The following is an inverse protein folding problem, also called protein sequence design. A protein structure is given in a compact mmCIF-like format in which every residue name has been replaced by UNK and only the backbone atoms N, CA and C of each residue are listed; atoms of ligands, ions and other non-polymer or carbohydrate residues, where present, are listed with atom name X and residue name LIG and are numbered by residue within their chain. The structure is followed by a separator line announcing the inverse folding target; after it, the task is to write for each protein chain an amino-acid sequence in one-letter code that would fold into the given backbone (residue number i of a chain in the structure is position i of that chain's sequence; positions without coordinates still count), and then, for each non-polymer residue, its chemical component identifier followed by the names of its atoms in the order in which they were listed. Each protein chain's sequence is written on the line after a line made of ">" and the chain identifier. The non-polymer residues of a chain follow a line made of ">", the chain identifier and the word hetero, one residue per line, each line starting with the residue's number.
data_IF_944584048432
#
_entry.id   IF_944584048432
#
_cell.length_a   1.000
_cell.length_b   1.000
_cell.length_c   1.000
_cell.angle_alpha   90.00
_cell.angle_beta   90.00
_cell.angle_gamma   90.00
#
_symmetry.space_group_name_H-M   'P 1'
#
loop_
_entity.id
_entity.type
_entity.pdbx_description
1 polymer ?
#
# COMPACT_ATOMS: atom_id res chain seq x y z
N UNK A 1 -24.21 -12.64 -22.72
CA UNK A 1 -24.57 -13.40 -21.18
C UNK A 1 -23.02 -13.37 -20.34
N UNK A 2 -23.17 -12.87 -19.34
CA UNK A 2 -21.65 -12.32 -18.81
C UNK A 2 -21.63 -12.84 -17.23
N UNK A 3 -23.10 -13.70 -16.83
CA UNK A 3 -22.24 -13.66 -15.26
C UNK A 3 -21.94 -15.06 -14.46
N UNK A 4 -21.32 -15.71 -15.31
CA UNK A 4 -21.21 -17.08 -14.89
C UNK A 4 -19.41 -16.80 -14.45
N UNK A 5 -18.73 -16.12 -15.30
CA UNK A 5 -17.43 -16.02 -14.40
C UNK A 5 -16.69 -14.87 -13.41
N UNK A 6 -17.70 -14.03 -13.29
CA UNK A 6 -17.74 -12.43 -12.26
C UNK A 6 -17.80 -13.68 -10.86
N UNK A 7 -19.08 -14.18 -10.82
CA UNK A 7 -19.93 -15.66 -9.93
C UNK A 7 -18.64 -15.83 -9.32
N UNK A 8 -17.74 -16.60 -10.43
CA UNK A 8 -16.93 -18.21 -9.79
C UNK A 8 -15.42 -17.22 -9.14
N UNK A 9 -15.30 -15.99 -9.60
CA UNK A 9 -14.25 -15.10 -9.37
C UNK A 9 -14.56 -14.76 -7.94
N UNK A 10 -15.83 -13.94 -7.83
CA UNK A 10 -16.87 -13.34 -6.10
C UNK A 10 -16.41 -15.04 -5.14
N UNK A 11 -16.67 -15.61 -5.39
CA UNK A 11 -17.01 -17.00 -4.96
C UNK A 11 -15.82 -17.36 -4.16
N UNK A 12 -14.56 -17.71 -4.98
CA UNK A 12 -13.23 -17.66 -4.74
C UNK A 12 -12.41 -16.62 -3.84
N UNK A 13 -12.72 -15.12 -4.03
CA UNK A 13 -12.43 -13.56 -3.18
C UNK A 13 -12.93 -14.26 -1.59
N UNK A 14 -14.35 -14.72 -1.98
CA UNK A 14 -15.03 -15.09 -0.45
C UNK A 14 -14.45 -16.03 0.35
N UNK A 15 -14.20 -17.36 -0.29
CA UNK A 15 -13.58 -18.38 -0.11
C UNK A 15 -11.87 -17.63 1.23
N UNK A 16 -11.45 -17.08 0.10
CA UNK A 16 -10.15 -16.47 0.39
C UNK A 16 -10.29 -15.66 1.79
N UNK A 17 -11.35 -14.59 1.59
CA UNK A 17 -11.37 -13.23 2.47
C UNK A 17 -11.68 -14.71 3.81
N UNK A 18 -12.46 -15.49 3.91
CA UNK A 18 -13.28 -16.52 5.03
C UNK A 18 -11.43 -16.93 5.61
N UNK A 19 -10.71 -17.61 5.36
CA UNK A 19 -9.71 -17.93 5.07
C UNK A 19 -8.33 -17.22 5.78
N UNK A 20 -8.77 -15.97 5.51
CA UNK A 20 -8.00 -15.01 6.44
C UNK A 20 -8.30 -14.67 7.61
N UNK A 21 -9.89 -14.48 7.34
CA UNK A 21 -10.54 -14.40 9.20
C UNK A 21 -10.20 -15.70 9.82
N UNK A 22 -10.26 -16.85 9.49
CA UNK A 22 -10.22 -17.71 10.24
C UNK A 22 -8.66 -17.68 10.89
N UNK A 23 -7.39 -17.66 9.99
CA UNK A 23 -6.19 -17.50 10.53
C UNK A 23 -6.09 -16.03 11.45
N UNK A 24 -6.63 -14.88 11.24
CA UNK A 24 -6.73 -13.94 12.02
C UNK A 24 -7.26 -14.23 13.56
N UNK A 25 -8.16 -14.78 13.84
CA UNK A 25 -9.31 -15.71 14.20
C UNK A 25 -8.24 -16.35 15.75
N UNK A 26 -7.26 -17.71 14.93
CA UNK A 26 -6.42 -18.15 15.42
C UNK A 26 -5.36 -17.70 16.03
N UNK A 27 -4.66 -16.49 15.52
CA UNK A 27 -3.85 -15.31 16.13
C UNK A 27 -4.26 -14.61 17.44
N UNK A 28 -5.56 -14.88 17.31
CA UNK A 28 -5.91 -13.99 18.61
C UNK A 28 -6.21 -14.99 19.98
N UNK A 29 -6.67 -16.34 19.46
CA UNK A 29 -6.66 -16.91 20.42
C UNK A 29 -5.67 -17.60 21.11
N UNK A 30 -4.46 -17.55 19.92
CA UNK A 30 -2.92 -18.26 19.97
C UNK A 30 -1.92 -17.01 20.40
N UNK A 31 -1.98 -16.77 21.58
CA UNK A 31 -0.88 -15.34 22.13
C UNK A 31 0.76 -16.01 21.39
N UNK A 32 1.11 -17.20 21.85
CA UNK A 32 2.41 -17.81 21.53
C UNK A 32 2.80 -18.02 20.37
N UNK A 33 1.78 -18.57 19.50
CA UNK A 33 1.77 -18.45 17.95
C UNK A 33 1.76 -16.85 16.63
N UNK A 34 0.92 -16.32 17.51
CA UNK A 34 0.47 -14.90 16.92
C UNK A 34 1.26 -14.20 16.04
N UNK A 35 2.85 -14.01 16.43
CA UNK A 35 3.26 -13.71 15.44
C UNK A 35 3.97 -14.26 14.02
N UNK A 36 3.72 -15.82 14.57
CA UNK A 36 4.27 -16.46 13.08
C UNK A 36 2.85 -16.50 12.70
N UNK A 37 1.90 -16.53 12.85
CA UNK A 37 0.69 -17.07 12.44
C UNK A 37 0.29 -15.49 11.00
N UNK A 38 0.29 -14.30 11.89
CA UNK A 38 0.50 -12.61 11.17
C UNK A 38 1.80 -12.25 9.88
N UNK A 39 3.05 -13.27 10.02
CA UNK A 39 4.38 -13.37 9.48
C UNK A 39 3.56 -14.00 8.49
N UNK A 40 2.97 -15.50 8.10
CA UNK A 40 2.47 -16.04 7.17
C UNK A 40 1.86 -15.46 6.63
N UNK A 41 0.69 -14.72 7.46
CA UNK A 41 -0.86 -14.37 6.38
C UNK A 41 -0.18 -13.39 6.43
N UNK A 42 0.86 -12.31 6.34
CA UNK A 42 1.33 -11.45 5.61
C UNK A 42 2.14 -11.96 4.16
N UNK A 43 2.97 -12.83 4.37
CA UNK A 43 3.79 -13.33 2.88
C UNK A 43 2.58 -14.31 2.27
N UNK A 44 1.57 -14.86 2.39
CA UNK A 44 0.40 -15.36 1.84
C UNK A 44 -0.27 -13.97 1.25
N UNK A 45 -0.14 -12.93 1.66
CA UNK A 45 -1.27 -12.21 0.93
C UNK A 45 -0.10 -11.26 -0.27
N UNK A 46 1.01 -11.20 0.49
CA UNK A 46 2.00 -10.83 -0.59
C UNK A 46 2.40 -11.60 -1.82
N UNK A 47 1.74 -13.07 -2.40
CA UNK A 47 2.22 -13.96 -2.89
C UNK A 47 1.81 -12.96 -4.33
N UNK A 48 2.55 -13.41 -5.26
CA UNK A 48 1.98 -13.01 -7.07
C UNK A 48 0.86 -14.11 -7.01
N UNK A 49 -0.16 -13.96 -7.61
CA UNK A 49 -1.25 -14.83 -8.49
C UNK A 49 -0.73 -15.41 -9.68
N UNK A 50 -0.94 -16.54 -9.05
CA UNK A 50 -0.45 -17.43 -10.02
C UNK A 50 -1.37 -17.34 -11.59
N UNK A 51 -0.70 -18.26 -12.50
CA UNK A 51 -1.64 -17.75 -13.84
C UNK A 51 -2.72 -18.65 -13.68
N UNK A 52 -3.18 -19.56 -13.08
CA UNK A 52 -4.56 -20.63 -12.58
C UNK A 52 -5.78 -19.71 -11.50
N UNK A 53 -5.26 -18.78 -11.27
CA UNK A 53 -5.87 -18.00 -10.04
C UNK A 53 -6.44 -16.40 -10.98
N UNK A 54 -5.48 -16.04 -11.47
CA UNK A 54 -5.89 -14.97 -12.57
C UNK A 54 -6.70 -15.43 -13.64
N UNK A 55 -6.72 -17.18 -14.30
CA UNK A 55 -7.77 -16.79 -14.66
C UNK A 55 -9.19 -17.05 -14.06
N UNK A 56 -9.36 -17.56 -13.15
CA UNK A 56 -10.57 -17.69 -11.91
C UNK A 56 -10.63 -16.41 -11.90
N UNK A 57 -10.24 -15.41 -11.08
CA UNK A 57 -10.22 -14.17 -10.90
C UNK A 57 -10.83 -13.09 -12.03
N UNK A 58 -10.22 -13.02 -12.93
CA UNK A 58 -10.34 -12.55 -14.05
C UNK A 58 -11.45 -12.60 -15.52
N UNK A 59 -11.35 -14.12 -15.23
CA UNK A 59 -12.16 -15.18 -16.18
C UNK A 59 -11.87 -14.92 -17.69
N UNK A 60 -11.44 -15.41 -18.47
CA UNK A 60 -11.04 -15.81 -20.00
C UNK A 60 -11.42 -14.56 -21.04
N UNK A 61 -12.18 -14.02 -20.44
CA UNK A 61 -13.31 -12.71 -21.51
C UNK A 61 -13.20 -11.53 -21.43
N UNK A 62 -12.06 -10.83 -20.38
CA UNK A 62 -11.64 -9.47 -20.61
C UNK A 62 -10.17 -9.62 -21.12
N UNK A 63 -10.15 -9.39 -22.81
CA UNK A 63 -9.21 -8.89 -23.62
C UNK A 63 -9.28 -7.70 -23.59
N UNK A 64 -9.05 -6.62 -22.34
CA UNK A 64 -8.75 -5.16 -22.58
C UNK A 64 -7.66 -5.15 -22.76
N UNK A 65 -7.35 -5.29 -23.48
CA UNK A 65 -6.41 -4.81 -24.47
C UNK A 65 -4.93 -5.49 -23.82
N UNK A 66 -4.63 -6.51 -24.15
CA UNK A 66 -3.03 -6.96 -23.91
C UNK A 66 -1.98 -6.28 -24.39
N UNK A 67 -1.83 -4.70 -25.36
CA UNK A 67 -1.15 -3.77 -25.46
C UNK A 67 -1.15 -2.88 -23.93
N UNK A 68 -1.99 -3.06 -22.41
CA UNK A 68 -1.21 -2.19 -21.36
C UNK A 68 -0.71 -3.53 -20.58
N UNK A 69 -0.44 -4.97 -20.53
CA UNK A 69 -0.09 -5.77 -19.79
C UNK A 69 1.62 -5.61 -20.07
N UNK A 70 1.72 -4.79 -20.95
CA UNK A 70 3.60 -4.49 -20.86
C UNK A 70 4.03 -3.82 -19.51
N UNK A 71 3.19 -3.16 -18.67
CA UNK A 71 3.52 -2.35 -18.16
C UNK A 71 3.19 -2.61 -16.56
N UNK A 72 1.94 -2.94 -16.60
CA UNK A 72 1.24 -3.35 -15.60
C UNK A 72 1.96 -4.42 -14.69
N UNK A 73 2.62 -4.01 -13.71
CA UNK A 73 3.59 -4.69 -12.42
C UNK A 73 3.00 -6.49 -12.21
N UNK A 74 3.55 -7.31 -11.46
CA UNK A 74 3.51 -8.35 -11.09
C UNK A 74 2.32 -8.15 -10.31
N UNK A 75 0.69 -8.79 -10.18
CA UNK A 75 -0.49 -8.57 -10.07
C UNK A 75 -0.31 -9.81 -8.81
N UNK A 76 -0.05 -9.32 -7.46
CA UNK A 76 -0.16 -9.61 -6.03
C UNK A 76 -1.83 -9.91 -5.84
N UNK A 77 -1.72 -10.97 -4.78
CA UNK A 77 -2.96 -11.10 -3.74
C UNK A 77 -3.89 -9.84 -3.04
N UNK A 78 -2.79 -9.47 -2.64
CA UNK A 78 -3.45 -7.60 -1.70
C UNK A 78 -4.20 -6.51 -2.65
N UNK A 79 -3.51 -6.93 -3.92
CA UNK A 79 -3.94 -5.48 -4.76
C UNK A 79 -5.80 -5.62 -4.98
N UNK A 80 -5.95 -7.18 -5.53
CA UNK A 80 -7.29 -7.84 -5.48
C UNK A 80 -7.83 -7.86 -4.42
N UNK A 81 -7.55 -8.32 -3.11
CA UNK A 81 -8.15 -8.50 -1.94
C UNK A 81 -8.52 -6.59 -1.65
N UNK A 82 -7.68 -5.73 -2.06
CA UNK A 82 -8.30 -4.69 -2.06
C UNK A 82 -9.17 -4.03 -2.34
N UNK A 83 -9.28 -4.08 -3.75
CA UNK A 83 -10.46 -3.86 -4.65
C UNK A 83 -11.55 -4.73 -3.91
N UNK A 84 -11.28 -6.10 -4.04
CA UNK A 84 -12.59 -6.86 -3.15
C UNK A 84 -13.37 -6.63 -1.99
N UNK A 85 -12.51 -5.92 -0.90
CA UNK A 85 -13.02 -5.33 0.13
C UNK A 85 -14.16 -3.54 -0.06
N UNK A 86 -13.33 -2.98 -1.26
CA UNK A 86 -14.80 -2.21 -1.94
C UNK A 86 -15.72 -3.03 -2.35
N UNK A 87 -15.96 -4.04 -3.08
CA UNK A 87 -17.12 -4.42 -3.64
C UNK A 87 -17.60 -5.13 -2.27
N UNK A 88 -17.14 -5.66 -1.61
CA UNK A 88 -18.18 -6.94 -0.72
C UNK A 88 -17.11 -6.23 1.36
N UNK A 89 -18.11 -4.63 1.39
CA UNK A 89 -17.53 -4.42 2.51
C UNK A 89 -17.88 -5.55 3.73
N UNK A 90 -19.14 -5.96 3.42
CA UNK A 90 -19.35 -6.47 4.91
C UNK A 90 -18.28 -7.51 5.32
N UNK A 91 -17.72 -8.33 4.29
CA UNK A 91 -16.35 -9.08 4.75
C UNK A 91 -15.33 -8.46 4.62
N UNK A 92 -14.99 -7.18 4.56
CA UNK A 92 -13.93 -6.34 4.63
C UNK A 92 -14.13 -5.95 6.34
N UNK A 93 -14.77 -5.74 6.98
CA UNK A 93 -15.51 -4.91 8.49
C UNK A 93 -14.96 -6.05 9.17
N UNK A 94 -15.26 -7.58 9.11
CA UNK A 94 -14.96 -8.48 9.96
C UNK A 94 -13.27 -8.48 10.03
N UNK A 95 -12.76 -8.74 9.04
CA UNK A 95 -11.17 -8.64 8.70
C UNK A 95 -10.49 -7.53 9.57
N UNK A 96 -11.11 -6.34 9.27
CA UNK A 96 -10.46 -5.28 9.70
C UNK A 96 -11.02 -4.92 11.65
N UNK A 97 -11.99 -5.55 12.22
CA UNK A 97 -12.68 -5.89 13.11
C UNK A 97 -11.18 -6.51 14.27
N UNK A 98 -10.81 -7.56 13.65
CA UNK A 98 -9.70 -8.58 13.86
C UNK A 98 -8.57 -8.08 13.78
N UNK A 99 -8.27 -7.42 12.89
CA UNK A 99 -6.80 -6.50 12.85
C UNK A 99 -6.69 -5.16 13.85
N UNK A 100 -7.96 -4.49 14.23
CA UNK A 100 -7.75 -3.43 14.93
C UNK A 100 -7.31 -3.99 16.06
N UNK A 101 -7.81 -5.53 17.16
CA UNK A 101 -7.79 -6.18 17.95
C UNK A 101 -6.67 -6.58 17.96
N UNK A 102 -5.56 -6.77 16.83
CA UNK A 102 -4.20 -6.86 17.12
C UNK A 102 -3.28 -5.68 16.70
N UNK A 103 -3.30 -4.46 16.92
CA UNK A 103 -2.49 -3.61 16.18
C UNK A 103 -1.56 -3.21 17.14
N UNK A 104 -1.43 -3.96 18.05
CA UNK A 104 0.04 -4.23 19.13
C UNK A 104 0.98 -4.91 18.28
N UNK A 105 0.88 -5.87 17.56
CA UNK A 105 1.56 -6.79 17.03
C UNK A 105 1.79 -5.76 15.49
N UNK A 106 3.59 -6.27 15.02
CA UNK A 106 4.02 -5.18 14.38
C UNK A 106 2.96 -5.66 12.66
N UNK A 107 3.23 -6.76 12.12
CA UNK A 107 2.21 -7.25 11.22
C UNK A 107 1.02 -6.84 11.19
N UNK A 108 0.74 -6.52 11.76
CA UNK A 108 -1.17 -6.34 11.92
C UNK A 108 -1.07 -4.63 10.92
N UNK A 109 -0.42 -4.16 10.94
CA UNK A 109 -0.48 -2.38 10.44
C UNK A 109 0.62 -3.15 9.22
N UNK A 110 0.77 -3.63 8.43
CA UNK A 110 1.63 -4.57 7.37
C UNK A 110 0.32 -5.01 6.18
N UNK A 111 -0.21 -6.12 7.11
CA UNK A 111 -1.66 -7.20 6.47
C UNK A 111 -2.51 -5.93 6.28
N UNK A 112 -2.90 -4.65 7.54
CA UNK A 112 -3.96 -3.59 6.99
C UNK A 112 -3.44 -2.57 6.09
N UNK A 113 -2.44 -2.30 5.69
CA UNK A 113 -1.85 -1.47 4.19
C UNK A 113 -2.05 -2.32 2.88
N UNK A 114 -1.59 -3.38 3.28
CA UNK A 114 -1.66 -4.33 2.18
C UNK A 114 -3.22 -4.55 2.03
N UNK A 115 -4.07 -5.55 2.28
CA UNK A 115 -5.50 -5.20 2.34
C UNK A 115 -6.52 -4.23 2.26
N UNK A 116 -6.44 -2.57 2.79
CA UNK A 116 -7.35 -1.73 2.81
C UNK A 116 -6.68 -0.47 2.59
N UNK A 117 -5.47 -0.60 1.87
CA UNK A 117 -5.19 1.30 1.64
C UNK A 117 -6.02 1.64 0.76
N UNK A 118 -6.92 0.53 -0.26
CA UNK A 118 -7.88 1.45 -1.46
C UNK A 118 -8.67 1.72 -0.41
N UNK A 119 -9.71 0.89 0.23
CA UNK A 119 -10.56 0.76 1.23
C UNK A 119 -11.08 1.98 1.92
N UNK A 120 -10.23 2.44 2.28
CA UNK A 120 -9.57 3.39 3.24
C UNK A 120 -10.24 5.17 2.58
N UNK A 121 -9.80 5.51 1.63
CA UNK A 121 -10.25 6.20 0.76
C UNK A 121 -11.86 6.33 0.13
N UNK A 122 -12.47 4.99 0.18
CA UNK A 122 -13.67 4.88 -0.91
C UNK A 122 -14.93 5.01 0.55
N UNK A 123 -14.93 4.44 2.07
CA UNK A 123 -15.22 4.83 2.78
C UNK A 123 -15.33 5.71 3.74
N UNK A 124 -16.95 6.16 4.12
CA UNK A 124 -16.94 7.58 4.88
C UNK A 124 -17.03 7.15 6.26
N UNK A 125 -16.11 7.41 7.00
CA UNK A 125 -15.59 7.66 8.87
C UNK A 125 -15.90 8.39 9.31
N UNK A 126 -17.24 8.37 10.40
CA UNK A 126 -17.50 9.84 10.56
C UNK A 126 -17.01 10.04 11.72
N UNK A 127 -15.59 9.30 12.16
CA UNK A 127 -15.16 9.33 13.30
C UNK A 127 -13.60 9.58 13.06
N UNK A 128 -13.17 11.02 13.75
CA UNK A 128 -12.09 11.91 13.11
C UNK A 128 -10.81 11.14 14.26
N UNK A 129 -11.11 10.54 15.19
CA UNK A 129 -9.78 9.69 16.13
C UNK A 129 -9.44 8.07 15.13
N UNK A 130 -10.78 7.36 14.98
CA UNK A 130 -10.48 6.29 13.98
C UNK A 130 -10.05 6.37 12.47
N UNK A 131 -10.46 7.02 11.85
CA UNK A 131 -9.98 7.61 10.84
C UNK A 131 -8.36 7.94 10.63
N UNK A 132 -8.05 9.05 11.56
CA UNK A 132 -6.15 9.17 12.23
C UNK A 132 -5.90 8.02 12.34
N UNK A 133 -6.05 7.07 13.32
CA UNK A 133 -5.64 5.80 13.72
C UNK A 133 -5.25 5.16 12.30
N UNK A 134 -6.41 4.78 11.34
CA UNK A 134 -6.08 3.96 10.19
C UNK A 134 -5.19 5.12 9.16
N UNK A 135 -5.07 5.96 8.74
CA UNK A 135 -3.96 6.42 8.22
C UNK A 135 -2.66 6.20 8.52
N UNK A 136 -2.49 6.28 9.85
CA UNK A 136 -1.68 6.59 10.76
C UNK A 136 -0.93 5.13 10.63
N UNK A 137 -1.85 3.90 11.07
CA UNK A 137 -1.18 3.01 10.16
C UNK A 137 -0.88 2.40 9.23
N UNK A 138 -1.87 2.74 7.70
CA UNK A 138 -1.56 2.57 6.55
C UNK A 138 0.07 2.98 6.46
N UNK A 139 0.59 4.62 6.81
CA UNK A 139 1.59 5.05 6.45
C UNK A 139 2.64 3.99 7.20
N UNK A 140 2.74 3.80 8.38
CA UNK A 140 3.34 3.02 9.38
C UNK A 140 3.90 2.16 8.74
N UNK A 141 2.51 0.80 8.05
CA UNK A 141 2.87 -0.39 7.54
C UNK A 141 3.10 -0.25 5.94
N UNK A 142 2.87 0.79 5.44
CA UNK A 142 3.41 1.02 4.09
C UNK A 142 4.95 1.47 4.21
N UNK A 143 5.09 2.28 5.13
CA UNK A 143 6.92 2.40 5.40
C UNK A 143 7.82 0.91 5.43
N UNK A 144 7.35 -0.02 6.64
CA UNK A 144 7.70 -0.92 6.89
C UNK A 144 7.67 -2.01 5.43
N UNK A 145 6.80 -2.48 4.68
CA UNK A 145 6.70 -3.18 3.00
C UNK A 145 7.42 -2.58 2.35
N UNK A 146 7.36 -1.32 2.37
CA UNK A 146 8.19 -0.61 1.32
C UNK A 146 10.05 -0.76 1.46
N UNK A 147 10.13 -0.48 2.57
CA UNK A 147 11.55 -1.43 3.13
C UNK A 147 12.14 -2.76 3.21
N UNK A 148 10.98 -3.98 3.06
CA UNK A 148 11.44 -5.47 2.52
C UNK A 148 11.73 -5.13 0.88
N UNK A 149 10.84 -4.24 0.39
CA UNK A 149 11.31 -4.08 -1.50
C UNK A 149 12.89 -3.86 -1.57
N UNK A 150 13.38 -2.72 -0.76
CA UNK A 150 14.37 -2.35 -0.90
C UNK A 150 15.40 -2.97 -0.27
N UNK A 151 15.14 -4.13 0.64
CA UNK A 151 16.08 -5.03 1.06
C UNK A 151 16.18 -6.60 0.43
N UNK A 152 14.91 -6.78 0.19
CA UNK A 152 15.41 -7.80 -1.21
C UNK A 152 15.48 -7.54 -2.14
N UNK A 153 15.64 -6.03 -2.63
CA UNK A 153 15.94 -5.71 -4.05
C UNK A 153 14.47 -5.83 -5.16
N UNK A 154 13.77 -5.86 -4.46
CA UNK A 154 12.58 -6.14 -5.29
C UNK A 154 11.19 -5.17 -5.56
N UNK A 155 10.67 -5.27 -6.27
CA UNK A 155 9.09 -4.29 -6.38
C UNK A 155 7.89 -4.96 -5.96
N UNK A 156 7.84 -5.69 -5.20
CA UNK A 156 6.76 -6.18 -4.82
C UNK A 156 5.46 -5.87 -4.97
N UNK A 157 5.47 -4.73 -4.08
CA UNK A 157 4.25 -3.60 -3.59
C UNK A 157 4.29 -2.52 -4.63
N UNK A 158 4.98 -2.40 -5.63
CA UNK A 158 4.91 -1.27 -6.52
C UNK A 158 3.25 -0.48 -6.48
N UNK A 159 2.46 -1.72 -6.81
CA UNK A 159 1.05 -1.43 -6.98
C UNK A 159 0.55 -0.33 -5.98
N UNK A 160 1.11 -0.49 -4.63
CA UNK A 160 0.31 -0.13 -3.87
C UNK A 160 1.30 1.22 -3.72
N UNK A 161 2.54 1.55 -3.91
CA UNK A 161 3.03 2.71 -3.61
C UNK A 161 2.44 3.75 -5.16
N UNK A 162 1.89 3.13 -6.06
CA UNK A 162 1.83 3.30 -7.31
C UNK A 162 0.32 4.02 -6.27
N UNK A 163 -0.49 3.44 -6.40
CA UNK A 163 -1.66 3.95 -6.10
C UNK A 163 -1.69 4.96 -4.57
N UNK A 164 -0.94 4.73 -3.54
CA UNK A 164 -0.80 6.24 -2.68
C UNK A 164 -0.57 7.58 -3.72
N UNK A 165 0.95 6.49 -4.56
CA UNK A 165 1.37 8.36 -5.32
C UNK A 165 0.04 8.76 -6.13
N UNK A 166 -0.37 8.29 -7.15
CA UNK A 166 -0.96 8.54 -8.32
C UNK A 166 -2.37 8.69 -7.48
N UNK A 167 -3.16 7.61 -6.98
CA UNK A 167 -4.13 7.92 -6.99
C UNK A 167 -4.96 8.93 -5.17
N UNK A 168 -4.19 8.76 -4.47
CA UNK A 168 -4.20 9.46 -3.52
C UNK A 168 -2.97 10.67 -3.35
N UNK A 169 -1.62 10.94 -3.44
CA UNK A 169 -1.00 12.13 -3.15
C UNK A 169 -0.89 13.30 -4.26
N UNK A 170 -1.47 12.75 -5.24
CA UNK A 170 -1.94 13.34 -6.63
C UNK A 170 -3.26 13.88 -6.75
N UNK A 171 -4.05 13.74 -6.13
CA UNK A 171 -5.41 14.14 -6.19
C UNK A 171 -5.83 14.14 -4.85
N UNK A 172 -5.99 16.11 -5.07
CA UNK A 172 -6.24 16.80 -3.30
C UNK A 172 -7.77 16.45 -2.53
N UNK A 173 -8.85 15.89 -3.44
CA UNK A 173 -10.06 15.45 -3.48
C UNK A 173 -10.09 14.35 -2.62
N UNK A 174 -8.71 13.12 -2.79
CA UNK A 174 -8.72 11.95 -2.04
C UNK A 174 -8.08 12.30 -0.85
N UNK A 175 -6.78 13.28 -0.93
CA UNK A 175 -6.38 13.38 -0.11
C UNK A 175 -6.53 14.45 1.20
N UNK A 176 -7.85 15.35 0.43
CA UNK A 176 -8.72 15.68 1.68
C UNK A 176 -9.40 14.75 2.65
N UNK A 177 -9.56 13.56 2.41
CA UNK A 177 -10.27 12.08 3.15
C UNK A 177 -8.92 11.78 4.42
N UNK A 178 -7.89 12.28 4.15
CA UNK A 178 -7.44 11.37 5.50
C UNK A 178 -6.87 13.41 6.61
N UNK A 179 -6.55 12.76 7.67
CA UNK A 179 -6.27 14.10 8.42
C UNK A 179 -4.85 14.63 7.85
N UNK A 180 -4.76 15.76 8.45
CA UNK A 180 -3.58 16.65 8.11
C UNK A 180 -1.97 16.16 8.22
N UNK A 181 -2.58 15.64 10.02
CA UNK A 181 -0.76 15.03 10.03
C UNK A 181 -0.89 13.47 9.02
N UNK A 182 -1.70 12.62 8.85
CA UNK A 182 -1.21 11.31 7.80
C UNK A 182 -0.89 11.76 7.22
N UNK A 183 -1.55 12.92 6.27
CA UNK A 183 -0.99 13.83 4.63
C UNK A 183 0.41 13.80 4.90
N UNK A 184 1.04 14.46 5.88
CA UNK A 184 2.40 14.97 6.11
C UNK A 184 3.30 14.08 6.19
N UNK A 185 2.96 12.83 6.86
CA UNK A 185 3.47 11.40 7.28
C UNK A 185 3.56 10.52 5.95
N UNK A 186 2.60 10.79 5.01
CA UNK A 186 2.08 10.09 3.67
C UNK A 186 3.30 10.78 2.75
N UNK A 187 3.49 11.80 2.73
CA UNK A 187 4.52 12.40 2.10
C UNK A 187 5.64 12.62 2.40
N UNK A 188 6.27 12.61 3.54
CA UNK A 188 7.50 12.11 4.13
C UNK A 188 8.10 10.90 3.80
N UNK A 189 6.70 9.57 3.60
CA UNK A 189 6.99 8.36 3.82
C UNK A 189 7.09 8.66 1.82
N UNK A 190 6.28 8.79 0.87
CA UNK A 190 6.82 8.86 -0.63
C UNK A 190 7.79 9.80 -1.19
N UNK A 191 8.56 10.55 -0.36
CA UNK A 191 9.47 10.86 -0.55
C UNK A 191 10.64 10.03 -0.30
N UNK A 192 10.50 9.49 0.31
CA UNK A 192 12.03 8.23 0.78
C UNK A 192 11.55 7.73 -0.63
N UNK A 193 10.71 6.96 -0.56
CA UNK A 193 10.62 5.93 -1.94
C UNK A 193 10.63 6.00 -3.55
N UNK A 194 10.32 7.67 -3.73
CA UNK A 194 10.08 7.99 -4.94
C UNK A 194 11.29 7.48 -6.13
N UNK A 195 11.95 7.28 -5.77
CA UNK A 195 13.31 6.83 -6.74
C UNK A 195 13.00 5.55 -6.95
N UNK A 196 12.81 5.23 -6.12
CA UNK A 196 12.64 3.16 -5.98
C UNK A 196 11.98 2.69 -6.83
N UNK A 197 10.95 3.47 -6.67
CA UNK A 197 9.87 3.15 -7.72
C UNK A 197 9.94 3.68 -9.21
N UNK A 198 10.77 4.46 -9.46
CA UNK A 198 11.03 5.06 -10.56
C UNK A 198 9.79 6.11 -10.93
N UNK A 199 9.41 6.66 -10.50
CA UNK A 199 8.26 7.99 -10.16
C UNK A 199 8.85 9.16 -10.17
N UNK A 200 10.58 9.40 -10.64
CA UNK A 200 10.90 10.93 -10.31
C UNK A 200 10.77 11.70 -11.59
N UNK A 201 9.84 11.32 -13.22
CA UNK A 201 9.13 12.23 -13.65
C UNK A 201 8.07 12.99 -13.34
N UNK A 202 7.46 12.64 -12.22
CA UNK A 202 6.30 13.39 -11.49
C UNK A 202 6.48 13.86 -10.27
N UNK A 203 7.87 14.73 -9.76
CA UNK A 203 8.48 15.24 -9.10
C UNK A 203 7.75 16.11 -8.59
N UNK A 204 7.78 17.04 -9.93
CA UNK A 204 7.59 18.53 -9.84
C UNK A 204 5.67 18.66 -9.53
N UNK A 205 5.28 17.83 -10.13
CA UNK A 205 3.42 17.30 -9.42
C UNK A 205 3.10 16.70 -8.16
N UNK A 206 4.06 16.38 -7.56
CA UNK A 206 4.04 15.52 -6.50
C UNK A 206 4.31 16.91 -5.05
N UNK A 207 5.81 17.75 -6.03
CA UNK A 207 6.53 18.98 -4.80
C UNK A 207 4.58 20.29 -4.85
N UNK A 208 3.76 19.99 -5.56
CA UNK A 208 2.93 21.24 -5.84
C UNK A 208 2.02 20.72 -5.07
N UNK A 209 1.91 19.32 -4.79
CA UNK A 209 0.87 19.02 -3.37
C UNK A 209 1.32 18.72 -1.92
N UNK A 210 2.14 19.07 -1.83
CA UNK A 210 3.06 18.90 -0.74
C UNK A 210 2.19 19.58 0.69
N UNK A 211 1.40 19.32 1.42
CA UNK A 211 0.52 19.59 2.67
C UNK A 211 0.91 20.71 3.38
N UNK A 212 0.51 21.68 3.61
CA UNK A 212 0.85 22.96 4.58
C UNK A 212 1.85 21.86 5.76
N UNK A 213 3.06 22.27 6.32
CA UNK A 213 3.77 22.38 7.39
C UNK A 213 3.95 23.36 8.06
N UNK A 214 3.52 22.70 9.51
CA UNK A 214 3.58 24.38 10.65
C UNK A 214 5.17 24.52 10.69
N UNK A 215 5.97 24.20 10.49
CA UNK A 215 7.22 24.56 10.67
C UNK A 215 8.05 24.88 9.35
N UNK A 216 7.64 24.89 8.47
CA UNK A 216 8.60 25.57 6.99
C UNK A 216 9.22 26.80 7.09
N UNK A 217 9.58 27.55 8.39
CA UNK A 217 10.38 28.59 8.63
C UNK A 217 11.28 27.45 9.02
N UNK A 218 11.52 26.60 9.64
CA UNK A 218 12.48 26.07 10.04
C UNK A 218 13.18 24.86 9.35
N UNK A 219 12.01 24.10 8.62
CA UNK A 219 12.66 23.23 7.52
C UNK A 219 12.48 23.58 5.96
N UNK A 220 11.96 24.42 5.74
CA UNK A 220 12.21 25.11 4.29
C UNK A 220 10.69 24.15 3.74
N UNK A 221 10.88 24.97 2.39
CA UNK A 221 9.38 24.47 1.36
C UNK A 221 9.91 22.69 1.07
N UNK A 222 8.61 22.43 0.18
CA UNK A 222 8.21 21.19 -0.18
C UNK A 222 9.67 20.85 -0.76
N UNK A 223 10.72 21.34 -1.32
CA UNK A 223 11.59 20.47 -2.34
C UNK A 223 12.88 20.67 -1.04
N UNK A 224 13.00 21.14 -0.34
CA UNK A 224 13.81 21.05 0.86
C UNK A 224 13.16 19.47 1.92
N UNK A 225 12.23 19.53 2.21
CA UNK A 225 11.68 18.61 2.75
C UNK A 225 11.73 17.26 2.37
N UNK A 226 11.44 17.03 0.83
CA UNK A 226 11.75 16.04 -0.24
C UNK A 226 13.43 15.80 0.36
N UNK A 227 14.09 16.70 -0.11
CA UNK A 227 15.69 16.49 -0.01
C UNK A 227 16.36 15.79 1.23
N UNK A 228 15.55 16.50 2.04
CA UNK A 228 16.03 16.01 3.53
C UNK A 228 15.32 14.48 3.95
N UNK A 229 14.39 14.10 3.38
CA UNK A 229 13.78 12.76 3.48
C UNK A 229 14.67 11.89 1.92
N UNK A 230 15.15 12.37 1.30
CA UNK A 230 15.95 11.52 0.58
C UNK A 230 17.11 11.31 1.03
N UNK A 231 18.04 12.30 1.46
CA UNK A 231 19.40 12.20 2.00
C UNK A 231 19.54 11.59 3.64
N UNK A 232 18.14 11.44 4.36
CA UNK A 232 17.55 10.71 5.38
C UNK A 232 17.67 8.93 4.95
N UNK A 233 17.37 8.76 4.04
CA UNK A 233 17.09 7.33 3.38
C UNK A 233 18.14 7.03 2.41
N UNK A 234 18.96 7.51 2.17
CA UNK A 234 20.57 7.16 1.25
C UNK A 234 21.05 6.67 2.46
N UNK A 235 21.69 7.54 3.78
CA UNK A 235 22.12 7.16 4.81
C UNK A 235 21.88 5.83 5.41
N UNK A 236 20.44 5.61 5.09
CA UNK A 236 19.87 4.05 5.82
C UNK A 236 19.83 2.97 4.88
N UNK A 237 20.04 3.16 3.48
CA UNK A 237 20.67 2.51 2.59
C UNK A 237 21.65 1.50 2.89
N UNK A 238 21.60 -0.10 3.16
CA UNK A 238 22.25 -0.93 2.71
C UNK A 238 22.91 -1.77 1.88
N UNK A 239 22.05 -1.93 0.54
CA UNK A 239 21.73 -2.61 -0.25
C UNK A 239 22.52 -1.97 -1.16
N UNK A 240 23.53 -2.48 -2.09
CA UNK A 240 24.60 -1.57 -3.11
C UNK A 240 23.68 -1.64 -4.55
N UNK A 241 23.10 -2.34 -5.27
CA UNK A 241 22.28 -2.12 -6.23
C UNK A 241 21.57 -1.16 -5.38
N UNK A 242 20.91 -0.86 -4.37
CA UNK A 242 19.56 0.36 -4.62
C UNK A 242 19.94 1.42 -4.21
N UNK A 243 21.36 1.53 -3.80
CA UNK A 243 21.83 2.80 -3.35
C UNK A 243 22.43 3.48 -4.62
N UNK A 244 22.76 2.72 -5.67
CA UNK A 244 23.34 2.72 -7.04
C UNK A 244 22.22 3.23 -7.69
N UNK A 245 21.68 2.88 -7.48
CA UNK A 245 19.57 2.58 -8.52
C UNK A 245 19.31 4.21 -8.16
N UNK A 246 19.41 4.25 -6.57
CA UNK A 246 18.74 6.45 -6.25
C UNK A 246 20.07 7.16 -6.56
N UNK A 247 20.86 6.75 -6.56
CA UNK A 247 22.08 7.98 -6.91
C UNK A 247 22.63 8.13 -8.82
N UNK A 248 21.79 6.92 -9.24
CA UNK A 248 21.24 7.55 -10.97
C UNK A 248 20.58 8.41 -11.18
N UNK A 249 19.50 8.31 -10.18
CA UNK A 249 18.03 8.76 -10.42
C UNK A 249 18.12 10.22 -9.26
N UNK A 250 19.16 10.43 -8.81
CA UNK A 250 19.43 11.88 -8.02
C UNK A 250 19.54 13.02 -9.03
N UNK A 251 19.90 12.80 -10.47
CA UNK A 251 20.10 13.82 -11.58
C UNK A 251 19.10 14.17 -11.80
N UNK A 252 17.74 13.74 -11.18
CA UNK A 252 16.27 14.67 -11.67
C UNK A 252 16.12 16.06 -10.61
N UNK A 253 17.34 15.89 -9.93
CA UNK A 253 17.05 17.45 -8.82
C UNK A 253 18.16 18.50 -9.72
N UNK A 254 19.22 18.15 -10.54
CA UNK A 254 19.54 19.06 -11.35
C UNK A 254 18.89 20.22 -11.72
N UNK A 255 17.72 19.72 -12.50
CA UNK A 255 16.85 20.49 -12.84
C UNK A 255 15.99 21.59 -12.06
#
# INVERSE_FOLDING_TARGET
>A
MPQASTSRGFAYLTALAQAIEKKLQRALVSPSQRRNLLEELFADIALEVDDRAKDIILGSEDVISVAEVGTRGLLCFYDVLADYFIWAPENGKHILDLIVQLWSQSFASHIFSLMFHKWLFEVQLDNSDVLLRYSSALVQGATNIFWIDIQTNTRRFHSLFQYLFEEVALVPERLKKIPLQAQRDLFLLLSRFLLFYNLADKLESFLKQFPDFTNVFLVGGPADIFVIQLVDQLQKLKVEPVLIHYLSHIKVLQD
#
